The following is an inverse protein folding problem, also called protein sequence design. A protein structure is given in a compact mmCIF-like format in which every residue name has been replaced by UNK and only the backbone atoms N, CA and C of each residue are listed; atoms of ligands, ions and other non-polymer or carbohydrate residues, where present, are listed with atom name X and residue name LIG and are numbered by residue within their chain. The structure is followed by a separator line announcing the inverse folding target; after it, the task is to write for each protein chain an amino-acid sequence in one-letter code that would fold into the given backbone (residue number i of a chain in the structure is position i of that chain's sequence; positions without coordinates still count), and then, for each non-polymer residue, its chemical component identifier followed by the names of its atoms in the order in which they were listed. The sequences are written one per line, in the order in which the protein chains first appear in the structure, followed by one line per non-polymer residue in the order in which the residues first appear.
data_IF_379204776389
#
_entry.id   IF_379204776389
#
_cell.length_a   1.000
_cell.length_b   1.000
_cell.length_c   1.000
_cell.angle_alpha   90.00
_cell.angle_beta   90.00
_cell.angle_gamma   90.00
#
_symmetry.space_group_name_H-M   'P 1'
#
loop_
_entity.id
_entity.type
_entity.pdbx_description
1 polymer ?
#
# COMPACT_ATOMS: atom_id res chain seq x y z
N UNK A 1 14.32 8.51 25.50
CA UNK A 1 12.90 7.81 26.08
C UNK A 1 12.91 6.81 25.13
N UNK A 2 12.58 5.85 25.92
CA UNK A 2 12.43 3.94 25.13
C UNK A 2 10.85 4.48 24.82
N UNK A 3 10.76 4.24 23.37
CA UNK A 3 9.13 3.72 23.09
C UNK A 3 8.92 2.48 22.52
N UNK A 4 7.61 2.18 23.31
CA UNK A 4 7.39 0.73 23.42
C UNK A 4 5.93 0.42 22.31
N UNK A 5 5.56 1.53 21.50
CA UNK A 5 4.13 1.50 21.46
C UNK A 5 4.48 1.46 19.48
N UNK A 6 5.47 0.55 19.51
CA UNK A 6 5.43 0.62 17.64
C UNK A 6 4.47 -0.40 17.19
N UNK A 7 3.59 -1.26 17.94
CA UNK A 7 2.25 -1.65 17.00
C UNK A 7 0.96 -0.79 16.83
N UNK A 8 1.16 0.36 17.50
CA UNK A 8 0.24 1.82 16.76
C UNK A 8 1.08 2.41 15.60
N UNK A 9 2.22 2.91 15.87
CA UNK A 9 3.30 3.63 15.33
C UNK A 9 4.70 3.44 15.53
N UNK A 10 5.19 3.62 14.41
CA UNK A 10 6.55 3.43 14.31
C UNK A 10 6.98 4.93 13.63
N UNK A 11 8.38 5.21 14.25
CA UNK A 11 9.22 6.11 13.92
C UNK A 11 10.06 5.76 12.07
N UNK A 12 9.57 7.15 11.32
CA UNK A 12 10.50 6.54 10.05
C UNK A 12 12.00 6.57 10.28
N UNK A 13 12.54 5.40 9.53
CA UNK A 13 14.10 5.68 9.26
C UNK A 13 14.54 6.61 8.33
N UNK A 14 15.20 7.03 8.86
CA UNK A 14 16.20 8.31 8.01
C UNK A 14 15.94 8.00 6.15
N UNK A 15 16.29 6.86 6.19
CA UNK A 15 15.89 6.80 4.28
C UNK A 15 14.64 6.74 4.05
N UNK A 16 13.46 6.30 5.14
CA UNK A 16 12.15 6.78 4.90
C UNK A 16 11.75 8.13 4.50
N UNK A 17 12.57 8.61 5.43
CA UNK A 17 11.88 10.76 5.65
C UNK A 17 12.98 10.74 3.87
N UNK A 18 13.91 10.70 4.01
CA UNK A 18 14.65 10.74 2.55
C UNK A 18 13.64 10.92 0.87
N UNK A 19 13.14 9.57 1.32
CA UNK A 19 12.75 8.82 0.12
C UNK A 19 10.88 10.06 -0.12
N UNK A 20 10.25 9.76 0.98
CA UNK A 20 9.13 10.58 1.21
C UNK A 20 9.33 12.08 0.65
N UNK A 21 10.89 13.01 1.19
CA UNK A 21 11.38 14.27 0.83
C UNK A 21 11.04 14.66 -0.76
N UNK A 22 11.88 13.40 -1.22
CA UNK A 22 12.15 12.98 -2.56
C UNK A 22 11.12 13.25 -3.40
N UNK A 23 9.77 12.41 -3.06
CA UNK A 23 8.63 12.28 -3.67
C UNK A 23 8.05 13.06 -3.72
N UNK A 24 7.86 14.24 -2.61
CA UNK A 24 7.05 15.19 -2.68
C UNK A 24 8.02 16.51 -3.17
N UNK A 25 9.21 16.76 -3.74
CA UNK A 25 9.64 17.98 -3.74
C UNK A 25 10.24 17.51 -5.43
N UNK A 26 10.72 16.26 -5.71
CA UNK A 26 10.90 16.05 -7.20
C UNK A 26 9.88 15.13 -7.93
N UNK A 27 9.22 14.40 -7.39
CA UNK A 27 8.48 13.29 -8.09
C UNK A 27 6.74 13.60 -7.81
N UNK A 28 6.07 14.87 -7.41
CA UNK A 28 5.35 14.95 -6.89
C UNK A 28 4.04 15.32 -8.62
N UNK A 29 4.47 14.91 -9.53
CA UNK A 29 3.49 14.92 -10.68
C UNK A 29 2.60 13.30 -10.83
N UNK A 30 1.48 13.65 -11.40
CA UNK A 30 0.63 12.81 -11.40
C UNK A 30 1.11 11.62 -12.53
N UNK A 31 1.23 10.37 -11.81
CA UNK A 31 1.32 9.65 -12.64
C UNK A 31 0.75 8.83 -13.71
N UNK A 32 -0.50 9.67 -14.04
CA UNK A 32 -1.41 8.94 -14.78
C UNK A 32 -1.28 9.76 -16.13
N UNK A 33 -0.63 11.14 -16.07
CA UNK A 33 0.09 11.96 -17.24
C UNK A 33 0.93 11.55 -18.25
N UNK A 34 0.56 11.80 -19.30
CA UNK A 34 1.92 11.31 -20.48
C UNK A 34 2.95 12.44 -20.87
N UNK A 35 3.40 13.60 -19.93
CA UNK A 35 4.67 13.79 -20.06
C UNK A 35 5.86 13.48 -19.14
N UNK A 36 7.07 14.22 -19.88
CA UNK A 36 7.81 13.66 -19.15
C UNK A 36 8.57 13.09 -17.74
N UNK A 37 8.02 13.94 -16.81
CA UNK A 37 7.99 14.39 -15.20
C UNK A 37 6.81 13.39 -14.86
N UNK A 38 5.84 13.13 -15.33
CA UNK A 38 5.03 12.49 -14.63
C UNK A 38 5.26 10.88 -14.90
N UNK A 39 5.90 10.32 -16.26
CA UNK A 39 6.22 9.10 -16.82
C UNK A 39 7.66 8.95 -15.87
N UNK A 40 8.07 9.76 -15.42
CA UNK A 40 9.19 9.35 -14.04
C UNK A 40 8.53 9.13 -13.14
N UNK A 41 7.89 9.88 -12.59
CA UNK A 41 6.89 9.35 -11.36
C UNK A 41 6.04 8.26 -11.48
N UNK A 42 5.66 7.76 -12.21
CA UNK A 42 4.57 6.36 -13.15
C UNK A 42 5.72 5.31 -12.53
N UNK A 43 7.10 5.08 -13.31
CA UNK A 43 8.24 4.17 -13.03
C UNK A 43 8.77 4.65 -11.60
N UNK A 44 9.05 5.46 -11.12
CA UNK A 44 9.14 5.58 -9.37
C UNK A 44 7.93 4.62 -8.65
N UNK A 45 7.12 4.68 -8.95
CA UNK A 45 5.58 3.93 -8.56
C UNK A 45 5.89 2.70 -8.44
N UNK A 46 5.86 2.30 -10.21
CA UNK A 46 5.94 0.73 -10.66
C UNK A 46 7.41 0.42 -9.81
N UNK A 47 8.11 0.55 -9.73
CA UNK A 47 9.27 0.17 -8.74
C UNK A 47 9.17 0.00 -7.86
N UNK A 48 8.53 0.59 -6.69
CA UNK A 48 8.36 0.78 -5.34
C UNK A 48 7.19 -0.77 -5.30
N UNK A 49 6.11 -1.00 -6.12
CA UNK A 49 5.35 -1.72 -6.40
C UNK A 49 5.64 -3.37 -6.18
N UNK A 50 6.90 -2.81 -7.29
CA UNK A 50 7.92 -4.14 -7.82
C UNK A 50 8.50 -4.75 -6.28
N UNK A 51 9.26 -3.77 -6.08
CA UNK A 51 10.05 -3.98 -4.54
C UNK A 51 9.12 -4.72 -3.42
N UNK A 52 8.16 -4.27 -3.50
CA UNK A 52 7.13 -4.75 -2.40
C UNK A 52 6.56 -6.26 -2.71
N UNK A 53 5.95 -6.45 -4.40
CA UNK A 53 5.86 -7.87 -4.28
C UNK A 53 6.87 -9.04 -4.59
N UNK A 54 7.98 -8.23 -4.82
CA UNK A 54 9.51 -9.26 -4.65
C UNK A 54 9.61 -9.87 -3.37
N UNK A 55 9.55 -9.08 -2.43
CA UNK A 55 9.67 -8.99 -1.06
C UNK A 55 8.26 -10.27 -0.02
N UNK A 56 7.29 -9.92 -0.81
CA UNK A 56 6.20 -10.64 -0.59
C UNK A 56 6.47 -12.01 -1.56
N UNK A 57 6.87 -12.26 -2.50
CA UNK A 57 7.05 -13.21 -3.19
C UNK A 57 5.25 -13.61 -4.14
N UNK A 58 5.05 -12.30 -4.57
CA UNK A 58 4.09 -12.19 -5.46
C UNK A 58 3.82 -11.66 -6.72
N UNK A 59 3.16 -11.49 -7.77
CA UNK A 59 3.32 -10.87 -8.82
C UNK A 59 2.92 -9.33 -8.50
N UNK A 60 3.64 -8.12 -8.95
CA UNK A 60 3.45 -7.34 -9.02
C UNK A 60 2.32 -6.23 -8.99
N UNK A 61 1.34 -6.84 -10.10
CA UNK A 61 0.00 -6.90 -10.11
C UNK A 61 -1.22 -6.96 -9.00
N UNK A 62 -0.86 -7.99 -8.24
CA UNK A 62 -1.11 -7.95 -6.89
C UNK A 62 -0.92 -7.10 -5.69
N UNK A 63 0.09 -6.41 -6.10
CA UNK A 63 -0.08 -5.21 -4.39
C UNK A 63 -0.82 -3.93 -5.30
N UNK A 64 -1.68 -3.37 -4.24
CA UNK A 64 -2.68 -2.40 -4.27
C UNK A 64 -2.16 -1.54 -4.01
N UNK A 65 -2.35 -0.04 -3.94
CA UNK A 65 -1.16 0.85 -3.14
C UNK A 65 -2.96 1.31 -2.72
N UNK A 66 -3.26 1.62 -1.08
CA UNK A 66 -4.52 2.12 -0.67
C UNK A 66 -4.27 3.76 0.27
N UNK A 67 -5.34 4.13 0.44
CA UNK A 67 -4.88 5.33 1.30
C UNK A 67 -4.65 4.89 3.26
N UNK A 68 -4.59 3.55 3.66
CA UNK A 68 -4.57 3.14 4.45
C UNK A 68 -5.46 1.91 5.09
N UNK A 69 -5.02 1.82 6.21
CA UNK A 69 -5.89 0.13 6.69
C UNK A 69 -7.10 -0.36 6.41
N UNK A 70 -8.16 0.87 6.55
CA UNK A 70 -9.68 1.18 6.64
C UNK A 70 -9.88 0.43 4.95
N UNK A 71 -9.30 1.24 4.23
CA UNK A 71 -9.49 1.09 2.89
C UNK A 71 -9.07 -0.56 2.21
N UNK A 72 -8.39 -0.44 2.80
CA UNK A 72 -7.52 -2.40 2.61
C UNK A 72 -8.54 -3.08 3.19
N UNK A 73 -8.64 -3.42 4.61
CA UNK A 73 -9.50 -4.77 5.15
C UNK A 73 -10.95 -4.45 4.12
N UNK A 74 -11.68 -3.37 3.66
CA UNK A 74 -12.79 -3.34 2.90
C UNK A 74 -12.99 -3.61 1.66
N UNK A 75 -11.69 -3.12 0.96
CA UNK A 75 -11.66 -3.67 -0.35
C UNK A 75 -11.24 -4.76 -0.38
N UNK A 76 -10.44 -5.63 0.67
CA UNK A 76 -10.38 -7.47 0.94
C UNK A 76 -11.40 -7.86 0.98
N UNK A 77 -12.52 -7.35 2.16
CA UNK A 77 -13.43 -8.02 2.46
C UNK A 77 -14.61 -8.13 1.64
N UNK A 78 -15.39 -6.95 0.58
CA UNK A 78 -16.02 -6.51 -0.32
C UNK A 78 -15.57 -7.44 -1.71
N UNK A 79 -14.18 -7.41 -1.81
CA UNK A 79 -13.67 -8.18 -2.98
C UNK A 79 -13.71 -9.69 -3.04
N UNK A 80 -13.90 -10.06 -2.08
CA UNK A 80 -13.41 -11.82 -1.39
C UNK A 80 -15.32 -12.10 -1.66
N UNK A 81 -15.90 -11.18 -1.16
CA UNK A 81 -17.27 -11.59 -0.97
C UNK A 81 -18.38 -11.62 -2.22
N UNK A 82 -17.92 -10.13 -2.88
CA UNK A 82 -18.47 -10.08 -4.05
C UNK A 82 -17.52 -10.96 -5.38
N UNK A 83 -16.41 -11.81 -5.64
CA UNK A 83 -16.40 -13.10 -5.74
C UNK A 83 -16.68 -14.43 -5.44
N UNK A 84 -16.66 -14.69 -4.55
CA UNK A 84 -16.55 -16.22 -3.96
C UNK A 84 -18.52 -15.97 -3.37
N UNK A 85 -19.36 -14.93 -2.94
CA UNK A 85 -20.93 -14.90 -2.08
C UNK A 85 -21.56 -15.87 -2.94
N UNK A 86 -22.00 -15.99 -4.24
CA UNK A 86 -22.89 -16.65 -4.44
C UNK A 86 -22.38 -18.74 -4.24
N UNK A 87 -20.86 -18.62 -3.81
CA UNK A 87 -20.47 -20.46 -3.16
C UNK A 87 -20.88 -20.30 -1.78
N UNK A 88 -21.66 -19.06 -1.17
CA UNK A 88 -21.81 -19.14 0.17
C UNK A 88 -20.31 -19.09 1.02
N UNK A 89 -20.25 -19.10 2.25
CA UNK A 89 -19.07 -19.15 3.18
C UNK A 89 -19.77 -18.69 4.16
N UNK A 90 -18.59 -18.00 5.13
CA UNK A 90 -18.76 -17.47 6.87
C UNK A 90 -17.03 -16.75 6.71
N UNK A 91 -17.53 -15.42 7.03
CA UNK A 91 -16.37 -14.08 7.96
C UNK A 91 -16.35 -14.54 9.21
N UNK A 92 -15.17 -15.05 9.46
CA UNK A 92 -14.52 -15.21 10.82
C UNK A 92 -13.48 -13.62 11.42
N UNK A 93 -14.07 -13.05 12.50
CA UNK A 93 -13.24 -12.03 12.87
C UNK A 93 -13.26 -12.18 14.41
N UNK A 94 -12.28 -11.80 15.40
CA UNK A 94 -11.92 -11.49 16.49
C UNK A 94 -13.29 -10.12 16.96
N UNK A 95 -13.30 -10.63 18.82
CA UNK A 95 -13.91 -9.38 19.17
C UNK A 95 -13.61 -8.07 19.57
N UNK A 96 -12.12 -8.22 19.29
CA UNK A 96 -10.92 -7.18 19.49
C UNK A 96 -9.99 -6.71 18.44
N UNK A 97 -10.90 -6.60 17.09
CA UNK A 97 -10.68 -6.02 16.09
C UNK A 97 -10.86 -4.94 16.13
N UNK A 98 -10.05 -3.48 15.56
CA UNK A 98 -9.76 -2.23 15.61
C UNK A 98 -11.35 -1.62 14.91
#
# INVERSE_FOLDING_TARGET
MVYLDNSATTRPSQAVRDAMVHSMEEVYFNPSALYGPAMQAEKELTAARKALADQLGVPAKNVIFTSGGTESDNLALTGICGAYGKKGGRIITSAIEH
#
